data_IF_794204197074
#
_entry.id   IF_794204197074
#
_cell.length_a   1.000
_cell.length_b   1.000
_cell.length_c   1.000
_cell.angle_alpha   90.00
_cell.angle_beta   90.00
_cell.angle_gamma   90.00
#
_symmetry.space_group_name_H-M   'P 1'
#
loop_
_entity.id
_entity.type
_entity.pdbx_description
1 polymer ?
#
# COMPACT_ATOMS: atom_id res chain seq x y z
N UNK A 1 -30.45 10.80 2.27
CA UNK A 1 -28.75 10.17 2.20
C UNK A 1 -28.01 11.21 2.64
N UNK A 2 -27.02 11.16 3.41
CA UNK A 2 -26.10 12.69 3.90
C UNK A 2 -25.57 13.67 2.85
N UNK A 3 -25.22 14.50 2.63
CA UNK A 3 -24.16 15.17 2.10
C UNK A 3 -23.06 14.59 2.22
N UNK A 4 -22.52 13.77 3.20
CA UNK A 4 -21.12 13.37 3.13
C UNK A 4 -21.22 12.00 2.55
N UNK A 5 -22.26 11.40 2.27
CA UNK A 5 -22.23 9.65 1.58
C UNK A 5 -21.55 10.02 0.51
N UNK A 6 -22.64 10.37 -0.44
CA UNK A 6 -22.33 11.53 -1.68
C UNK A 6 -20.74 11.55 -1.76
N UNK A 7 -20.48 12.15 -0.90
CA UNK A 7 -19.42 13.13 -0.99
C UNK A 7 -18.26 12.00 -0.96
N UNK A 8 -18.50 10.90 0.23
CA UNK A 8 -17.53 9.71 0.23
C UNK A 8 -17.17 8.71 -1.43
N UNK A 9 -18.60 8.86 -1.71
CA UNK A 9 -18.84 8.07 -3.07
C UNK A 9 -17.66 8.75 -3.67
N UNK A 10 -17.51 10.19 -4.28
CA UNK A 10 -17.26 10.58 -5.32
C UNK A 10 -16.25 10.62 -4.82
N UNK A 11 -15.21 10.80 -3.59
CA UNK A 11 -13.87 10.51 -3.28
C UNK A 11 -13.10 9.36 -3.99
N UNK A 12 -14.45 8.50 -3.27
CA UNK A 12 -13.58 6.88 -3.82
C UNK A 12 -13.53 6.38 -5.47
N UNK A 13 -14.79 7.28 -5.83
CA UNK A 13 -14.68 6.57 -7.71
C UNK A 13 -13.59 7.59 -8.17
N UNK A 14 -13.33 8.80 -7.26
CA UNK A 14 -12.06 9.59 -8.43
C UNK A 14 -11.12 8.97 -8.20
N UNK A 15 -10.88 8.25 -6.38
CA UNK A 15 -9.18 7.46 -5.56
C UNK A 15 -9.34 6.46 -6.80
N UNK A 16 -10.03 5.76 -7.51
CA UNK A 16 -10.17 4.49 -8.40
C UNK A 16 -9.23 4.97 -9.53
N UNK A 17 -10.27 5.90 -10.29
CA UNK A 17 -9.54 6.38 -11.66
C UNK A 17 -8.26 7.31 -11.64
N UNK A 18 -8.06 8.24 -10.42
CA UNK A 18 -6.43 8.34 -9.95
C UNK A 18 -5.05 7.30 -9.91
N UNK A 19 -5.79 6.30 -9.45
CA UNK A 19 -4.87 4.71 -8.96
C UNK A 19 -4.54 4.72 -10.63
N UNK A 20 -5.46 4.41 -11.45
CA UNK A 20 -5.30 3.85 -13.04
C UNK A 20 -4.26 4.91 -13.78
N UNK A 21 -4.79 5.84 -13.57
CA UNK A 21 -3.38 7.05 -14.06
C UNK A 21 -2.11 6.63 -13.49
N UNK A 22 -2.27 6.76 -12.42
CA UNK A 22 -0.59 6.56 -11.63
C UNK A 22 -0.10 5.37 -11.66
N UNK A 23 -0.82 4.37 -11.93
CA UNK A 23 -0.28 2.70 -12.19
C UNK A 23 0.43 3.05 -13.98
N UNK A 24 -0.10 3.48 -14.54
CA UNK A 24 -0.06 3.30 -16.32
C UNK A 24 1.22 4.75 -16.04
N UNK A 25 1.33 5.68 -15.69
CA UNK A 25 2.09 6.42 -15.67
C UNK A 25 3.67 6.02 -15.02
N UNK A 26 3.26 5.22 -13.38
CA UNK A 26 4.24 4.33 -13.23
C UNK A 26 5.02 3.32 -13.92
N UNK A 27 4.18 2.93 -15.25
CA UNK A 27 5.17 1.83 -15.69
C UNK A 27 5.89 2.66 -16.83
N UNK A 28 5.21 3.65 -17.38
CA UNK A 28 6.41 4.56 -18.17
C UNK A 28 7.52 5.09 -17.45
N UNK A 29 7.59 5.69 -16.25
CA UNK A 29 8.27 6.04 -15.01
C UNK A 29 9.51 4.63 -14.97
N UNK A 30 9.13 3.39 -14.72
CA UNK A 30 10.07 1.93 -14.88
C UNK A 30 10.84 2.23 -16.16
N UNK A 31 10.33 2.21 -17.06
CA UNK A 31 11.01 2.46 -18.40
C UNK A 31 12.38 3.13 -18.52
N UNK A 32 11.94 4.60 -18.37
CA UNK A 32 12.27 5.38 -18.30
C UNK A 32 13.65 5.80 -17.48
N UNK A 33 13.04 4.97 -16.19
CA UNK A 33 13.94 4.66 -14.66
C UNK A 33 14.33 6.01 -14.06
N UNK A 34 13.33 7.48 -14.37
CA UNK A 34 13.07 8.09 -13.95
C UNK A 34 11.62 8.11 -13.24
N UNK A 35 11.17 8.77 -11.87
CA UNK A 35 10.11 9.13 -11.37
C UNK A 35 9.86 10.56 -11.80
N UNK A 36 8.73 10.56 -12.58
CA UNK A 36 8.30 11.94 -13.07
C UNK A 36 7.75 12.32 -11.80
N UNK A 37 7.89 13.98 -11.91
CA UNK A 37 7.56 14.72 -10.66
C UNK A 37 6.06 14.66 -10.65
N UNK A 38 5.25 14.65 -11.96
CA UNK A 38 3.80 14.97 -11.49
C UNK A 38 2.74 13.60 -10.96
N UNK A 39 3.91 12.20 -11.03
CA UNK A 39 3.34 10.96 -10.20
C UNK A 39 3.45 10.94 -8.81
N UNK A 40 4.20 12.20 -8.37
CA UNK A 40 4.15 12.18 -7.24
C UNK A 40 3.16 12.98 -6.63
N UNK A 41 2.83 14.31 -7.30
CA UNK A 41 1.80 14.77 -7.26
C UNK A 41 -0.02 14.27 -7.20
N UNK A 42 0.16 13.13 -8.31
CA UNK A 42 -1.33 12.54 -8.32
C UNK A 42 -0.78 11.49 -7.13
N UNK A 43 -0.04 10.97 -6.77
CA UNK A 43 -0.25 10.14 -5.65
C UNK A 43 -0.45 10.87 -4.13
N UNK A 44 0.32 12.47 -4.22
CA UNK A 44 -0.31 12.96 -2.82
C UNK A 44 -1.99 13.46 -3.02
N UNK A 45 -2.42 13.75 -3.93
CA UNK A 45 -3.82 14.08 -4.37
C UNK A 45 -4.60 12.74 -3.93
N UNK A 46 -4.05 11.57 -4.78
CA UNK A 46 -4.60 10.16 -4.70
C UNK A 46 -5.24 9.78 -2.47
N UNK A 47 -3.71 10.03 -1.61
CA UNK A 47 -3.73 10.05 -0.62
C UNK A 47 -4.63 10.48 0.42
N UNK A 48 -4.59 12.22 -0.49
CA UNK A 48 -5.45 13.56 0.06
C UNK A 48 -6.65 13.03 0.07
N UNK A 49 -7.33 12.69 -1.18
CA UNK A 49 -8.85 12.25 -1.19
C UNK A 49 -9.28 10.99 -0.05
N UNK A 50 -8.23 9.74 -0.67
CA UNK A 50 -8.78 8.70 0.83
C UNK A 50 -8.70 9.10 2.01
N UNK A 51 -7.96 9.91 2.47
CA UNK A 51 -7.67 10.66 3.77
C UNK A 51 -9.15 11.10 4.15
N UNK A 52 -9.64 11.92 3.10
CA UNK A 52 -11.11 12.86 3.34
C UNK A 52 -12.05 12.13 3.33
N UNK A 53 -12.28 10.89 2.85
CA UNK A 53 -13.26 9.40 2.68
C UNK A 53 -13.10 9.26 3.82
N UNK A 54 -12.10 8.73 4.81
CA UNK A 54 -12.21 8.40 6.09
C UNK A 54 -12.46 9.15 7.51
N UNK A 55 -12.37 10.65 7.28
CA UNK A 55 -12.46 11.88 7.84
C UNK A 55 -14.37 12.10 7.91
N UNK A 56 -13.97 12.22 6.56
CA UNK A 56 -16.10 12.27 6.50
C UNK A 56 -17.02 11.27 6.79
N UNK A 57 -16.34 9.87 7.24
CA UNK A 57 -16.69 8.86 7.43
C UNK A 57 -16.87 8.67 8.87
N UNK A 58 -15.76 9.41 9.71
CA UNK A 58 -15.56 9.67 11.09
C UNK A 58 -16.60 10.92 11.00
N UNK A 59 -17.14 11.61 10.99
CA UNK A 59 -17.67 12.78 10.98
C UNK A 59 -19.31 12.00 11.40
N UNK A 60 -19.73 11.37 10.47
CA UNK A 60 -20.90 10.90 10.11
C UNK A 60 -21.07 9.68 11.57
N UNK A 61 -20.18 8.91 12.02
CA UNK A 61 -20.36 7.95 12.73
C UNK A 61 -20.09 8.75 14.26
N UNK A 62 -19.64 9.84 14.71
CA UNK A 62 -19.64 10.36 15.90
C UNK A 62 -21.03 11.23 16.27
N UNK A 63 -21.44 11.96 14.81
CA UNK A 63 -22.65 12.25 14.75
C UNK A 63 -23.51 11.89 15.15
N UNK A 64 -23.97 10.36 14.65
CA UNK A 64 -24.57 9.61 14.64
C UNK A 64 -24.64 8.53 16.41
N UNK A 65 -23.51 8.16 16.86
CA UNK A 65 -23.51 7.36 17.86
C UNK A 65 -23.07 7.68 19.04
N UNK A 66 -22.40 9.40 19.14
CA UNK A 66 -21.56 9.86 20.07
C UNK A 66 -22.16 11.45 20.41
N UNK A 67 -23.89 11.77 20.67
CA UNK A 67 -24.35 12.70 21.09
C UNK A 67 -24.36 13.35 22.28
N UNK A 68 -23.49 12.45 22.84
CA UNK A 68 -22.84 13.43 24.30
C UNK A 68 -21.14 14.12 24.05
N UNK A 69 -20.55 13.57 22.75
CA UNK A 69 -19.03 13.80 22.37
C UNK A 69 -18.50 15.67 22.15
N UNK A 70 -18.00 16.27 23.15
CA UNK A 70 -17.80 17.50 23.46
C UNK A 70 -17.26 18.02 21.73
N UNK A 71 -18.30 19.01 20.95
CA UNK A 71 -18.20 19.75 19.73
C UNK A 71 -16.92 20.64 19.72
N UNK A 72 -16.11 20.85 20.89
CA UNK A 72 -14.62 21.72 20.95
C UNK A 72 -13.37 20.39 20.30
N UNK A 73 -14.05 19.31 20.31
CA UNK A 73 -12.78 18.57 20.55
C UNK A 73 -11.79 17.68 18.93
N UNK A 74 -11.29 18.38 18.21
CA UNK A 74 -10.98 17.60 17.29
C UNK A 74 -10.65 16.41 16.82
N UNK A 75 -11.37 15.93 15.92
CA UNK A 75 -11.09 14.57 16.35
C UNK A 75 -11.46 13.55 14.27
N UNK A 76 -10.77 13.10 13.75
CA UNK A 76 -10.45 12.42 12.78
C UNK A 76 -10.69 10.81 13.02
N UNK A 77 -10.93 10.23 11.56
CA UNK A 77 -10.83 8.54 11.29
C UNK A 77 -9.65 8.02 12.14
N UNK A 78 -9.83 7.44 12.85
CA UNK A 78 -8.82 6.54 14.19
C UNK A 78 -7.89 5.76 13.18
N UNK A 79 -6.71 6.04 13.20
CA UNK A 79 -5.69 5.39 12.66
C UNK A 79 -4.38 5.59 13.44
N UNK A 80 -4.26 4.63 14.68
CA UNK A 80 -3.47 4.36 15.75
C UNK A 80 -2.53 3.11 15.84
N UNK A 81 -1.43 3.37 16.37
CA UNK A 81 -0.17 2.38 16.45
C UNK A 81 -0.31 1.29 17.67
N UNK A 82 -1.42 1.05 18.17
CA UNK A 82 -1.21 0.42 19.53
C UNK A 82 -2.82 0.62 19.81
N UNK A 83 -3.45 -0.44 20.93
CA UNK A 83 -4.22 -0.87 21.14
C UNK A 83 -4.50 0.53 22.56
N UNK A 84 -3.61 0.48 22.97
CA UNK A 84 -3.99 1.72 24.49
C UNK A 84 -3.81 2.78 23.47
N UNK A 85 -3.24 3.09 22.42
CA UNK A 85 -3.12 4.48 21.72
C UNK A 85 -4.84 4.57 21.33
N UNK A 86 -5.29 3.55 20.99
CA UNK A 86 -6.69 3.78 20.72
C UNK A 86 -7.57 3.32 21.44
N UNK A 87 -7.70 2.74 22.50
CA UNK A 87 -8.66 3.12 23.42
C UNK A 87 -8.59 4.67 24.45
N UNK A 88 -7.34 5.00 24.44
CA UNK A 88 -6.99 6.94 24.92
C UNK A 88 -7.99 7.28 23.97
N UNK A 89 -7.48 7.50 22.64
CA UNK A 89 -8.33 8.76 21.83
C UNK A 89 -9.25 8.28 21.37
N UNK A 90 -9.98 7.16 21.21
CA UNK A 90 -11.13 6.52 20.49
C UNK A 90 -12.32 6.95 21.63
N UNK A 91 -11.83 6.67 22.99
CA UNK A 91 -12.74 7.41 24.15
C UNK A 91 -12.67 8.74 24.34
N UNK A 92 -12.17 9.57 23.87
CA UNK A 92 -12.05 11.19 24.03
C UNK A 92 -12.79 11.51 22.60
N UNK A 93 -12.21 11.12 21.32
CA UNK A 93 -12.85 11.30 20.30
C UNK A 93 -14.49 11.34 19.92
N UNK A 94 -14.75 10.01 20.54
CA UNK A 94 -15.85 9.38 19.91
C UNK A 94 -16.45 8.79 21.68
N UNK A 95 -16.61 9.38 22.27
CA UNK A 95 -17.26 10.04 23.55
C UNK A 95 -18.62 8.84 23.45
N UNK A 96 -18.48 7.75 24.84
CA UNK A 96 -19.64 6.71 24.86
C UNK A 96 -19.81 5.47 23.55
N UNK A 97 -19.19 5.77 22.65
CA UNK A 97 -18.87 4.82 21.64
C UNK A 97 -19.27 3.40 21.77
N UNK A 98 -18.04 2.92 22.89
CA UNK A 98 -17.82 1.48 23.52
C UNK A 98 -19.01 0.99 23.91
N UNK A 99 -19.92 1.78 24.83
CA UNK A 99 -21.24 1.39 25.09
C UNK A 99 -22.30 2.03 24.58
N UNK A 100 -22.22 2.80 23.95
CA UNK A 100 -23.34 3.01 22.71
C UNK A 100 -23.64 2.02 21.98
N UNK A 101 -22.90 1.81 20.57
CA UNK A 101 -22.37 0.83 19.40
C UNK A 101 -21.14 -0.02 19.68
N UNK A 102 -20.88 -1.03 20.53
CA UNK A 102 -20.16 -1.93 21.24
C UNK A 102 -19.09 -2.44 19.87
N UNK A 103 -20.28 -2.67 18.82
CA UNK A 103 -20.03 -3.58 17.53
C UNK A 103 -19.12 -2.55 16.99
N UNK A 104 -19.87 -1.32 16.71
CA UNK A 104 -19.08 -0.55 16.09
C UNK A 104 -17.41 -0.42 16.40
N UNK A 105 -17.24 -0.16 17.53
CA UNK A 105 -16.33 0.34 18.47
C UNK A 105 -15.11 -1.26 17.81
N UNK A 106 -15.82 -2.18 17.99
CA UNK A 106 -14.71 -3.78 18.08
C UNK A 106 -14.57 -3.50 16.59
N UNK A 107 -15.10 -3.10 15.39
CA UNK A 107 -15.33 -3.21 13.97
C UNK A 107 -13.76 -2.13 13.82
N UNK A 108 -13.84 -1.07 14.32
CA UNK A 108 -13.23 0.50 14.51
C UNK A 108 -11.66 0.05 15.30
N UNK A 109 -11.28 -0.95 15.90
CA UNK A 109 -10.39 -1.60 16.49
C UNK A 109 -9.92 -2.24 15.35
N UNK A 110 -10.49 -3.39 14.89
CA UNK A 110 -10.22 -4.64 13.96
C UNK A 110 -9.61 -4.11 12.83
N UNK A 111 -9.90 -2.79 12.43
CA UNK A 111 -9.20 -2.15 11.33
C UNK A 111 -7.35 -1.24 11.68
N UNK A 112 -6.99 -1.28 12.76
CA UNK A 112 -6.29 -0.41 13.14
C UNK A 112 -5.13 -1.42 12.67
N UNK A 113 -3.75 -0.21 12.33
CA UNK A 113 -2.65 -0.90 12.29
C UNK A 113 -1.75 -2.00 12.53
N UNK A 114 -1.78 -1.67 14.17
CA UNK A 114 -1.26 -3.30 15.05
C UNK A 114 -1.45 -4.50 14.60
N UNK A 115 -3.06 -4.80 13.80
CA UNK A 115 -3.57 -5.82 13.55
C UNK A 115 -2.90 -6.47 12.44
N UNK A 116 -2.91 -8.20 12.17
CA UNK A 116 -2.35 -8.47 10.67
C UNK A 116 -3.16 -8.24 9.62
N UNK A 117 -2.67 -7.36 8.75
CA UNK A 117 -3.27 -7.56 7.47
C UNK A 117 -3.60 -5.94 7.47
N UNK A 118 -3.86 -5.03 8.39
CA UNK A 118 -3.69 -3.84 8.54
C UNK A 118 -2.73 -2.86 8.80
N UNK A 119 -1.63 -3.38 8.40
CA UNK A 119 -0.33 -2.21 8.63
C UNK A 119 -0.10 -1.26 7.45
N UNK A 120 -1.14 -1.78 6.22
CA UNK A 120 -1.27 -0.60 4.72
C UNK A 120 -1.75 0.61 5.38
N UNK A 121 -2.81 0.62 6.50
CA UNK A 121 -3.84 2.02 6.89
C UNK A 121 -2.45 2.85 7.63
N UNK A 122 -1.17 1.83 8.69
CA UNK A 122 -0.47 2.66 9.11
C UNK A 122 0.18 3.61 8.00
N UNK A 123 1.10 2.96 7.18
CA UNK A 123 1.93 3.24 6.06
C UNK A 123 1.24 4.36 5.27
N UNK A 124 0.09 4.22 4.94
CA UNK A 124 -0.49 4.94 4.40
C UNK A 124 -1.07 6.50 5.25
N UNK A 125 -1.40 6.13 6.30
CA UNK A 125 -1.20 7.60 6.93
C UNK A 125 0.00 8.15 7.37
N UNK A 126 0.89 7.32 7.54
CA UNK A 126 2.42 7.63 7.42
C UNK A 126 2.81 8.86 5.96
N UNK A 127 2.39 8.15 4.78
CA UNK A 127 2.77 8.48 3.81
C UNK A 127 1.65 10.14 3.68
N UNK A 128 0.65 9.70 3.51
CA UNK A 128 -0.38 10.96 3.66
C UNK A 128 0.07 12.63 4.50
N UNK A 129 0.64 11.86 6.13
CA UNK A 129 1.04 13.07 6.82
C UNK A 129 2.41 13.62 6.04
N UNK A 130 3.25 13.00 5.63
CA UNK A 130 4.37 13.21 4.95
C UNK A 130 4.41 14.17 3.65
N UNK A 131 3.59 13.55 2.87
CA UNK A 131 2.99 14.52 1.88
C UNK A 131 2.40 15.83 2.26
N UNK A 132 1.81 16.00 3.09
CA UNK A 132 0.76 16.90 3.81
C UNK A 132 1.54 18.68 4.58
N UNK A 133 2.86 17.57 5.36
CA UNK A 133 3.41 18.58 6.04
C UNK A 133 4.93 18.62 5.60
N UNK A 134 5.55 17.58 4.90
CA UNK A 134 6.71 18.17 4.35
C UNK A 134 6.60 18.08 2.78
N UNK A 135 8.20 17.74 2.29
CA UNK A 135 7.80 17.85 0.64
C UNK A 135 7.06 16.11 0.20
N UNK A 136 6.68 16.61 -1.17
CA UNK A 136 6.11 15.05 -1.64
C UNK A 136 7.49 13.80 -2.16
N UNK A 137 6.87 13.38 -0.84
CA UNK A 137 7.65 12.12 -0.33
C UNK A 137 8.67 11.47 -2.17
N UNK A 138 10.02 11.17 -1.58
CA UNK A 138 10.87 10.43 -2.42
C UNK A 138 10.68 9.20 -2.55
N UNK A 139 10.07 8.74 -3.94
CA UNK A 139 10.47 7.02 -4.06
C UNK A 139 11.97 6.71 -4.02
N UNK A 140 12.78 5.67 -4.00
CA UNK A 140 13.41 4.96 -4.39
C UNK A 140 13.56 3.64 -5.25
N UNK A 141 14.77 3.92 -6.11
CA UNK A 141 14.34 2.80 -6.87
C UNK A 141 14.92 1.71 -6.66
N UNK A 142 14.28 0.83 -6.52
CA UNK A 142 14.77 -0.61 -6.02
C UNK A 142 15.03 -1.66 -7.35
N UNK A 143 16.33 -2.14 -7.21
CA UNK A 143 15.93 -3.08 -8.17
C UNK A 143 16.81 -4.67 -8.11
N UNK A 144 15.64 -5.67 -8.21
CA UNK A 144 16.48 -7.13 -8.06
C UNK A 144 16.29 -8.02 -9.20
N UNK A 145 17.58 -8.78 -9.46
CA UNK A 145 18.00 -8.87 -10.31
C UNK A 145 17.61 -10.58 -10.48
N UNK A 146 16.78 -11.15 -11.05
CA UNK A 146 16.95 -12.94 -11.62
C UNK A 146 17.23 -13.11 -12.62
N UNK A 147 18.54 -14.68 -12.43
CA UNK A 147 18.12 -14.95 -13.75
C UNK A 147 17.38 -16.31 -13.65
N UNK A 148 16.70 -16.84 -14.85
CA UNK A 148 15.78 -17.73 -15.32
C UNK A 148 16.63 -18.29 -16.38
N UNK A 149 16.32 -19.65 -16.28
CA UNK A 149 16.62 -20.64 -17.23
C UNK A 149 16.31 -21.44 -17.73
N UNK A 150 15.28 -21.80 -18.74
CA UNK A 150 14.59 -22.60 -19.33
C UNK A 150 15.15 -23.20 -19.97
N UNK A 151 14.74 -24.62 -20.22
CA UNK A 151 14.74 -26.06 -20.91
C UNK A 151 13.77 -26.57 -21.46
N UNK A 152 14.25 -27.57 -22.12
CA UNK A 152 13.14 -28.41 -22.79
C UNK A 152 12.03 -29.14 -21.88
N UNK A 153 11.02 -29.12 -22.38
CA UNK A 153 10.07 -30.23 -21.23
C UNK A 153 9.37 -28.85 -19.88
N UNK A 154 9.01 -27.91 -20.07
CA UNK A 154 8.67 -26.46 -18.99
C UNK A 154 9.46 -26.80 -17.35
N UNK A 155 10.58 -27.26 -17.56
CA UNK A 155 11.81 -27.38 -16.72
C UNK A 155 12.30 -25.62 -16.41
N UNK A 156 11.69 -25.16 -15.37
CA UNK A 156 12.68 -24.15 -15.01
C UNK A 156 13.25 -23.52 -13.50
N UNK A 157 14.68 -23.13 -13.85
CA UNK A 157 15.55 -22.63 -12.86
C UNK A 157 15.34 -21.48 -12.20
N UNK A 158 15.19 -20.72 -11.21
CA UNK A 158 15.38 -19.35 -10.94
C UNK A 158 16.20 -19.07 -9.69
N UNK A 159 17.07 -18.10 -9.98
CA UNK A 159 18.23 -17.41 -8.71
C UNK A 159 18.39 -16.03 -8.58
N UNK A 160 18.38 -15.59 -7.30
CA UNK A 160 19.10 -13.86 -7.37
C UNK A 160 20.93 -14.02 -7.32
N UNK A 161 21.07 -13.39 -8.58
CA UNK A 161 22.47 -13.74 -8.88
C UNK A 161 23.91 -12.84 -7.66
N UNK A 162 22.88 -12.10 -6.49
CA UNK A 162 23.58 -11.49 -5.86
C UNK A 162 23.56 -12.32 -4.65
N UNK A 163 22.70 -13.61 -3.89
CA UNK A 163 22.36 -14.42 -3.16
C UNK A 163 23.27 -15.88 -3.55
N UNK A 164 23.34 -16.26 -4.57
CA UNK A 164 23.39 -17.58 -5.33
C UNK A 164 24.55 -17.54 -5.93
N UNK A 165 25.90 -17.96 -5.60
CA UNK A 165 27.43 -18.43 -6.42
C UNK A 165 27.07 -20.04 -6.66
N UNK A 166 27.66 -20.11 -7.52
CA UNK A 166 27.76 -21.55 -8.42
C UNK A 166 29.42 -21.56 -8.44
N UNK A 167 29.77 -22.98 -8.34
CA UNK A 167 30.95 -23.35 -7.89
C UNK A 167 31.48 -24.78 -8.98
N UNK A 168 32.65 -24.79 -9.51
CA UNK A 168 32.81 -26.07 -10.81
C UNK A 168 32.56 -27.08 -10.47
N UNK A 169 31.75 -27.60 -11.28
CA UNK A 169 30.62 -28.53 -11.96
C UNK A 169 29.00 -28.69 -11.27
N UNK A 170 29.00 -27.35 -11.00
CA UNK A 170 27.13 -27.26 -11.47
C UNK A 170 26.60 -27.02 -12.83
N UNK A 171 25.44 -27.98 -12.72
CA UNK A 171 24.75 -28.28 -13.95
C UNK A 171 23.71 -27.76 -14.02
N UNK A 172 23.01 -26.95 -15.07
CA UNK A 172 21.37 -26.70 -15.04
C UNK A 172 21.09 -27.31 -16.28
N UNK A 173 20.33 -27.72 -15.97
CA UNK A 173 19.52 -29.37 -17.54
C UNK A 173 20.29 -29.64 -18.13
N UNK A 174 21.87 -30.26 -17.37
CA UNK A 174 22.87 -31.04 -18.38
C UNK A 174 23.63 -29.79 -18.41
N UNK A 175 23.51 -28.74 -18.70
CA UNK A 175 24.39 -27.34 -19.63
C UNK A 175 25.31 -27.07 -18.18
N UNK A 176 26.77 -26.61 -18.44
CA UNK A 176 27.84 -26.47 -17.36
C UNK A 176 26.82 -24.87 -16.79
N UNK A 177 27.29 -24.58 -15.57
CA UNK A 177 27.60 -23.45 -15.36
C UNK A 177 29.14 -23.29 -15.45
N UNK A 178 29.02 -22.02 -15.79
CA UNK A 178 30.78 -21.38 -15.84
C UNK A 178 30.42 -20.41 -14.77
N UNK A 179 31.54 -20.64 -13.51
CA UNK A 179 31.33 -19.92 -12.07
C UNK A 179 32.06 -18.43 -12.70
N UNK A 180 32.85 -17.80 -13.68
CA UNK A 180 33.03 -16.63 -13.70
C UNK A 180 31.94 -15.74 -14.04
N UNK A 181 31.88 -16.27 -15.46
CA UNK A 181 29.65 -15.23 -15.03
C UNK A 181 28.60 -15.67 -14.63
N UNK A 182 28.83 -17.01 -13.78
CA UNK A 182 27.43 -17.74 -12.75
C UNK A 182 26.31 -17.92 -13.63
N UNK A 183 26.33 -18.34 -14.96
CA UNK A 183 25.58 -18.66 -16.18
C UNK A 183 25.54 -20.22 -16.69
N UNK A 184 24.77 -20.38 -17.30
CA UNK A 184 25.15 -21.75 -18.22
C UNK A 184 26.09 -21.07 -19.25
N UNK A 185 26.75 -22.30 -19.60
CA UNK A 185 27.25 -22.25 -20.94
C UNK A 185 26.48 -21.70 -22.03
N UNK A 186 26.33 -20.83 -23.43
CA UNK A 186 25.31 -20.83 -24.64
C UNK A 186 24.64 -21.82 -24.48
N UNK A 187 24.06 -22.62 -24.97
CA UNK A 187 23.64 -23.75 -25.63
C UNK A 187 21.78 -23.23 -26.26
N UNK A 188 21.78 -24.10 -27.06
CA UNK A 188 20.83 -24.08 -28.03
C UNK A 188 19.57 -25.15 -27.44
N UNK A 189 20.19 -25.45 -26.52
CA UNK A 189 18.19 -25.93 -25.58
C UNK A 189 18.04 -25.25 -24.43
N UNK A 190 18.70 -24.00 -24.24
CA UNK A 190 18.14 -23.07 -23.27
C UNK A 190 18.24 -22.18 -23.23
N UNK A 191 17.16 -21.57 -22.84
CA UNK A 191 16.71 -19.92 -22.47
C UNK A 191 17.39 -19.46 -21.08
N UNK A 192 18.66 -18.64 -21.49
CA UNK A 192 18.54 -17.85 -20.49
C UNK A 192 18.23 -16.13 -20.22
N UNK A 193 17.25 -16.22 -19.29
CA UNK A 193 16.95 -14.54 -19.36
C UNK A 193 17.55 -13.80 -17.96
N UNK A 194 17.75 -12.85 -17.94
CA UNK A 194 18.24 -11.87 -16.76
C UNK A 194 16.90 -10.95 -17.09
N UNK A 195 16.11 -11.34 -15.33
CA UNK A 195 14.94 -10.30 -15.11
C UNK A 195 15.75 -9.23 -14.35
N UNK A 196 15.25 -7.84 -14.55
CA UNK A 196 15.62 -7.00 -13.32
C UNK A 196 14.27 -6.15 -13.16
N UNK A 197 13.70 -7.04 -12.04
CA UNK A 197 12.33 -5.90 -10.99
C UNK A 197 13.11 -4.62 -10.72
N UNK A 198 11.69 -4.06 -11.14
CA UNK A 198 12.08 -2.31 -10.38
C UNK A 198 10.87 -2.23 -9.87
N UNK A 199 11.26 -1.73 -8.32
CA UNK A 199 10.11 -1.00 -7.34
C UNK A 199 10.66 0.46 -7.32
N UNK A 200 9.43 1.26 -7.18
CA UNK A 200 10.23 2.51 -6.44
C UNK A 200 9.79 2.71 -5.07
N UNK A 201 9.99 2.26 -3.95
CA UNK A 201 9.62 2.68 -2.51
C UNK A 201 9.46 3.88 -2.37
N UNK A 202 8.60 4.48 -0.96
CA UNK A 202 8.23 5.29 -0.18
C UNK A 202 9.86 5.57 0.66
N UNK A 203 10.60 6.47 0.35
CA UNK A 203 11.99 6.51 1.36
C UNK A 203 11.45 6.88 2.57
N UNK A 204 12.53 6.03 3.32
CA UNK A 204 11.89 5.95 4.65
C UNK A 204 10.87 5.37 5.33
N UNK A 205 10.09 4.41 4.26
CA UNK A 205 9.52 3.80 4.79
C UNK A 205 9.21 2.64 4.23
N UNK A 206 9.96 2.07 3.08
CA UNK A 206 10.34 0.86 2.16
C UNK A 206 9.19 0.47 1.70
N UNK A 207 8.63 0.79 1.41
CA UNK A 207 7.32 -0.12 1.16
C UNK A 207 6.96 1.02 -0.19
N UNK A 208 6.35 -0.81 -1.33
CA UNK A 208 5.92 -0.31 -2.96
C UNK A 208 4.98 0.42 -2.88
N UNK A 209 5.38 1.79 -3.28
CA UNK A 209 4.61 2.74 -3.71
C UNK A 209 3.33 2.70 -4.24
N UNK A 210 3.56 1.42 -5.24
CA UNK A 210 2.17 0.98 -6.30
C UNK A 210 1.16 -0.10 -5.53
N UNK A 211 2.03 -0.67 -4.81
CA UNK A 211 1.31 -1.86 -3.39
C UNK A 211 0.57 -1.07 -2.76
N UNK A 212 1.06 -0.18 -1.92
CA UNK A 212 0.90 0.55 -0.65
C UNK A 212 -0.41 1.06 -1.38
N UNK A 213 -0.61 2.24 -2.46
CA UNK A 213 -1.33 2.92 -3.10
C UNK A 213 -3.02 1.91 -3.66
N UNK A 214 -2.81 1.29 -3.61
CA UNK A 214 -3.48 -0.32 -4.22
C UNK A 214 -4.37 -1.05 -3.07
N UNK A 215 -3.41 -1.08 -1.96
CA UNK A 215 -4.16 -1.55 -0.87
C UNK A 215 -4.64 -0.71 -0.08
N UNK A 216 -4.38 0.72 -0.42
CA UNK A 216 -4.93 2.05 0.18
C UNK A 216 -5.94 1.88 -0.49
N UNK A 217 -6.22 2.10 -1.53
CA UNK A 217 -7.74 2.17 -2.38
C UNK A 217 -8.58 1.33 -1.88
N UNK A 218 -8.52 -0.40 -1.95
CA UNK A 218 -8.75 -1.18 -1.57
C UNK A 218 -9.48 -0.91 -0.25
N UNK A 219 -8.29 -1.36 0.58
CA UNK A 219 -8.86 -0.86 1.61
C UNK A 219 -9.80 0.12 2.47
N UNK A 220 -9.79 1.48 2.30
CA UNK A 220 -10.40 2.41 2.60
C UNK A 220 -11.41 2.30 2.07
N UNK A 221 -11.88 1.62 0.99
CA UNK A 221 -13.08 1.01 0.53
C UNK A 221 -13.77 0.14 1.07
N UNK A 222 -13.55 -0.78 1.18
CA UNK A 222 -13.49 -1.98 2.14
C UNK A 222 -13.68 -1.54 3.48
N UNK A 223 -13.32 -0.51 4.32
CA UNK A 223 -13.60 0.28 5.36
C UNK A 223 -15.13 0.83 5.09
N UNK A 224 -15.33 1.85 4.29
CA UNK A 224 -16.10 2.48 3.92
C UNK A 224 -17.73 1.68 3.86
N UNK A 225 -17.35 0.38 2.70
CA UNK A 225 -18.40 -0.71 3.10
C UNK A 225 -19.12 -1.24 3.94
N UNK A 226 -17.86 -1.58 5.34
CA UNK A 226 -17.96 -2.47 6.26
C UNK A 226 -18.33 -1.12 7.52
N UNK A 227 -18.69 -0.34 7.18
CA UNK A 227 -18.95 0.58 8.40
C UNK A 227 -20.54 1.10 7.66
N UNK A 228 -21.42 0.81 6.61
CA UNK A 228 -22.21 1.08 5.74
C UNK A 228 -23.35 0.81 6.97
N UNK A 229 -23.60 -0.26 7.63
CA UNK A 229 -24.47 -0.68 8.23
C UNK A 229 -24.75 -0.30 9.34
N UNK A 230 -23.95 0.66 10.11
CA UNK A 230 -24.03 1.72 11.00
C UNK A 230 -24.38 2.96 11.13
N UNK A 231 -24.16 3.84 9.20
CA UNK A 231 -24.46 5.26 8.42
C UNK A 231 -26.18 5.00 8.34
#
# INVERSE_FOLDING_TARGET
MSSRATSIDALLDRSRRDLDTIMNRYKASLAAKQIDPDLRIDIKNLCGNLRSALDYLAQDLRARHCPSADPRVRFYFPILPSRQAFEQKVSSWFAGLATACPDLWAYLESEQPYHQGCEWLGDFNRVNSENKHGELLEQSRVESERVRVSGPGDGEVRWDPRAVKFGAGVFIGGVPIDPGTQLPVPHPAQRVDRIVWVDFQFRGIGVSALQLLTSSVAGVAGIVEGVRRWL
#
